data_IF_708569250501
#
_entry.id   IF_708569250501
#
_cell.length_a   1.000
_cell.length_b   1.000
_cell.length_c   1.000
_cell.angle_alpha   90.00
_cell.angle_beta   90.00
_cell.angle_gamma   90.00
#
_symmetry.space_group_name_H-M   'P 1'
#
loop_
_entity.id
_entity.type
_entity.pdbx_description
1 polymer ?
#
# COMPACT_ATOMS: atom_id res chain seq x y z
N UNK A 1 -10.45 1.81 12.56
CA UNK A 1 -10.79 1.51 11.15
C UNK A 1 -11.57 0.01 10.82
N UNK A 2 -12.37 0.19 11.41
CA UNK A 2 -12.81 -1.51 10.62
C UNK A 2 -13.40 -1.57 9.31
N UNK A 3 -12.59 -2.54 8.76
CA UNK A 3 -13.01 -3.08 7.23
C UNK A 3 -14.36 -3.99 7.60
N UNK A 4 -15.38 -3.13 7.19
CA UNK A 4 -16.90 -3.89 7.49
C UNK A 4 -16.63 -4.72 5.76
N UNK A 5 -16.87 -5.75 6.15
CA UNK A 5 -17.21 -7.49 5.34
C UNK A 5 -18.65 -7.10 4.70
N UNK A 6 -18.74 -6.63 3.08
CA UNK A 6 -19.79 -6.44 2.61
C UNK A 6 -20.54 -7.66 2.20
N UNK A 7 -21.15 -8.48 2.89
CA UNK A 7 -21.91 -9.90 2.30
C UNK A 7 -22.78 -9.04 1.45
N UNK A 8 -22.80 -9.13 0.39
CA UNK A 8 -24.31 -8.97 -1.06
C UNK A 8 -23.86 -9.31 -2.21
N UNK A 9 -23.96 -10.94 -2.14
CA UNK A 9 -24.79 -11.19 -3.36
C UNK A 9 -24.08 -11.33 -4.83
N UNK A 10 -24.39 -13.06 -5.13
CA UNK A 10 -24.09 -14.01 -6.21
C UNK A 10 -22.94 -14.12 -6.82
N UNK A 11 -22.71 -15.09 -6.81
CA UNK A 11 -21.70 -16.69 -7.15
C UNK A 11 -21.52 -16.14 -8.72
N UNK A 12 -19.88 -16.05 -8.64
CA UNK A 12 -18.91 -16.13 -9.67
C UNK A 12 -17.61 -15.34 -8.88
N UNK A 13 -16.97 -16.20 -8.05
CA UNK A 13 -15.59 -16.09 -7.02
C UNK A 13 -14.42 -15.34 -8.08
N UNK A 14 -14.46 -14.28 -7.85
CA UNK A 14 -12.99 -13.61 -8.96
C UNK A 14 -12.24 -13.36 -7.33
N UNK A 15 -11.13 -13.90 -7.26
CA UNK A 15 -10.48 -13.46 -6.05
C UNK A 15 -10.25 -11.68 -6.35
N UNK A 16 -10.41 -10.94 -5.98
CA UNK A 16 -10.20 -9.19 -6.08
C UNK A 16 -8.47 -9.47 -5.54
N UNK A 17 -7.28 -9.58 -6.09
CA UNK A 17 -6.07 -8.99 -6.11
C UNK A 17 -5.93 -7.59 -6.42
N UNK A 18 -5.59 -6.99 -5.32
CA UNK A 18 -5.54 -5.48 -4.58
C UNK A 18 -4.56 -5.44 -5.02
N UNK A 19 -3.59 -4.26 -5.78
CA UNK A 19 -2.36 -3.95 -6.78
C UNK A 19 -2.31 -2.72 -6.00
N UNK A 20 -1.14 -1.92 -5.35
CA UNK A 20 -0.58 -1.25 -5.21
C UNK A 20 0.29 -0.77 -6.40
N UNK A 21 0.47 0.50 -7.00
CA UNK A 21 1.10 0.62 -7.73
C UNK A 21 1.58 2.10 -7.27
N UNK A 22 3.11 2.60 -8.05
CA UNK A 22 3.62 3.41 -7.43
C UNK A 22 4.45 4.04 -8.75
N UNK A 23 4.20 5.32 -8.95
CA UNK A 23 4.89 5.67 -10.23
C UNK A 23 6.01 6.91 -10.05
N UNK A 24 6.84 7.04 -10.85
CA UNK A 24 8.05 7.81 -10.54
C UNK A 24 7.19 9.63 -10.62
N UNK A 25 6.37 10.05 -11.69
CA UNK A 25 5.79 10.90 -10.94
C UNK A 25 4.99 11.32 -9.98
N UNK A 26 5.00 10.64 -8.83
CA UNK A 26 4.54 10.82 -8.08
C UNK A 26 2.96 10.18 -7.17
N UNK A 27 2.38 10.26 -8.14
CA UNK A 27 1.17 9.41 -8.18
C UNK A 27 1.23 7.81 -7.72
N UNK A 28 0.48 7.33 -6.67
CA UNK A 28 0.26 6.06 -6.13
C UNK A 28 -1.03 5.56 -6.92
N UNK A 29 -1.46 4.68 -7.28
CA UNK A 29 -2.67 3.89 -7.26
C UNK A 29 -2.98 2.99 -6.72
N UNK A 30 -4.17 2.90 -6.41
CA UNK A 30 -5.05 1.63 -5.68
C UNK A 30 -5.52 0.87 -6.77
N UNK A 31 -6.42 -0.38 -6.51
CA UNK A 31 -6.95 -0.98 -7.71
C UNK A 31 -6.89 -2.62 -7.98
N UNK A 32 -7.38 -3.23 -8.58
CA UNK A 32 -7.95 -4.64 -8.70
C UNK A 32 -7.09 -4.91 -9.84
N UNK A 33 -6.43 -5.88 -9.64
CA UNK A 33 -5.59 -6.58 -11.24
C UNK A 33 -6.74 -7.27 -11.84
N UNK A 34 -7.41 -6.25 -13.09
CA UNK A 34 -8.21 -7.02 -14.31
C UNK A 34 -7.32 -7.59 -14.88
N UNK A 35 -7.81 -9.07 -14.80
CA UNK A 35 -7.31 -10.39 -16.10
C UNK A 35 -7.27 -9.69 -17.02
N UNK A 36 -6.68 -9.64 -18.38
CA UNK A 36 -6.96 -8.63 -19.21
C UNK A 36 -8.29 -9.17 -20.36
N UNK A 37 -8.52 -8.18 -21.59
CA UNK A 37 -9.58 -8.72 -22.60
C UNK A 37 -10.77 -8.34 -22.29
N UNK A 38 -11.18 -6.60 -22.04
CA UNK A 38 -12.13 -5.93 -22.48
C UNK A 38 -13.46 -5.99 -21.45
N UNK A 39 -13.05 -5.85 -20.08
CA UNK A 39 -13.85 -5.42 -18.99
C UNK A 39 -12.78 -4.08 -18.69
N UNK A 40 -13.95 -2.69 -18.59
CA UNK A 40 -13.64 -1.72 -18.27
C UNK A 40 -12.57 -2.07 -16.70
N UNK A 41 -11.23 -0.82 -16.87
CA UNK A 41 -10.59 -1.17 -15.69
C UNK A 41 -11.32 -0.63 -14.40
N UNK A 42 -11.64 -1.97 -13.43
CA UNK A 42 -12.62 -1.37 -12.38
C UNK A 42 -13.16 0.15 -11.92
N UNK A 43 -13.72 0.56 -11.84
CA UNK A 43 -14.54 1.44 -11.31
C UNK A 43 -13.96 1.93 -10.13
N UNK A 44 -13.08 0.64 -9.17
CA UNK A 44 -12.74 0.94 -7.84
C UNK A 44 -10.91 1.22 -8.00
N UNK A 45 -10.18 1.99 -9.12
CA UNK A 45 -9.37 2.24 -9.04
C UNK A 45 -9.49 3.71 -8.17
N UNK A 46 -8.50 3.97 -7.14
CA UNK A 46 -8.39 5.31 -6.02
C UNK A 46 -6.32 5.42 -6.23
N UNK A 47 -7.00 7.19 -6.66
CA UNK A 47 -5.68 7.66 -7.70
C UNK A 47 -5.32 8.51 -6.17
N UNK A 48 -3.94 8.40 -5.15
CA UNK A 48 -3.78 9.52 -4.77
C UNK A 48 -2.52 10.66 -5.10
N UNK A 49 -2.45 11.53 -5.25
CA UNK A 49 -1.44 12.19 -6.12
C UNK A 49 -0.33 13.12 -5.21
N UNK A 50 -0.37 12.48 -3.51
CA UNK A 50 0.65 12.63 -2.69
C UNK A 50 1.47 11.26 -2.84
N UNK A 51 2.74 11.79 -2.38
CA UNK A 51 4.22 10.95 -3.08
C UNK A 51 4.32 10.49 -0.90
N UNK A 52 3.55 9.32 -1.00
CA UNK A 52 3.20 8.80 0.46
C UNK A 52 4.61 7.80 0.56
N UNK A 53 5.32 7.20 -0.63
CA UNK A 53 6.13 6.23 -1.39
C UNK A 53 7.55 6.89 -1.89
N UNK A 54 8.44 6.07 -1.56
CA UNK A 54 9.73 6.47 -2.07
C UNK A 54 10.13 4.76 -2.32
N UNK A 55 10.65 4.80 -3.77
CA UNK A 55 10.66 3.40 -4.59
C UNK A 55 12.27 3.85 -4.61
N UNK A 56 12.37 2.19 -3.99
CA UNK A 56 13.89 1.89 -4.33
C UNK A 56 14.23 0.72 -5.25
N UNK A 57 13.64 0.21 -5.77
CA UNK A 57 13.40 -0.83 -6.26
C UNK A 57 12.76 -0.56 -7.55
N UNK A 58 12.42 -0.59 -8.90
CA UNK A 58 11.71 -0.56 -10.03
C UNK A 58 11.20 -1.33 -10.37
N UNK A 59 9.95 -1.90 -10.28
CA UNK A 59 9.28 -3.29 -11.26
C UNK A 59 9.48 -2.84 -12.91
N UNK A 60 8.67 -1.84 -13.55
CA UNK A 60 9.01 -1.28 -14.57
C UNK A 60 10.30 -0.15 -14.73
N UNK A 61 10.87 -0.40 -15.63
CA UNK A 61 12.05 1.05 -15.62
C UNK A 61 13.84 0.67 -14.94
N UNK A 62 13.79 1.74 -14.78
CA UNK A 62 15.47 2.15 -14.39
C UNK A 62 14.67 3.47 -13.72
N UNK A 63 14.26 3.77 -13.31
CA UNK A 63 14.29 4.71 -11.81
C UNK A 63 14.27 6.19 -13.22
N UNK A 64 14.81 6.19 -13.75
CA UNK A 64 15.34 7.78 -14.45
C UNK A 64 14.31 8.26 -15.28
N UNK A 65 13.10 7.48 -15.52
CA UNK A 65 12.08 7.85 -16.88
C UNK A 65 10.69 8.17 -16.03
N UNK A 66 10.08 9.16 -16.51
CA UNK A 66 8.70 9.38 -15.53
C UNK A 66 7.66 8.59 -15.72
N UNK A 67 7.99 7.55 -16.73
CA UNK A 67 6.97 6.52 -17.09
C UNK A 67 7.42 5.11 -16.28
N UNK A 68 8.52 5.04 -15.06
CA UNK A 68 8.91 3.90 -14.52
C UNK A 68 7.57 4.13 -12.94
N UNK A 69 7.82 2.57 -12.95
CA UNK A 69 6.21 2.33 -11.84
C UNK A 69 7.18 1.46 -11.05
N UNK A 70 6.57 1.09 -9.98
CA UNK A 70 6.31 -0.22 -9.08
C UNK A 70 5.29 -0.84 -8.90
N UNK A 71 5.48 -1.83 -8.65
CA UNK A 71 3.87 -2.21 -8.69
C UNK A 71 4.21 -3.92 -7.81
N UNK A 72 3.19 -3.73 -6.65
CA UNK A 72 3.01 -4.83 -6.17
C UNK A 72 1.64 -5.84 -5.30
N UNK A 73 1.14 -7.25 -5.22
CA UNK A 73 0.30 -7.36 -4.24
C UNK A 73 0.11 -6.57 -3.17
N UNK A 74 -0.94 -5.96 -2.63
CA UNK A 74 -0.96 -5.50 -1.56
C UNK A 74 -0.44 -6.38 -0.65
N UNK A 75 -1.11 -8.00 -0.48
CA UNK A 75 -0.81 -9.16 -0.31
C UNK A 75 0.71 -9.12 0.23
N UNK A 76 1.62 -8.75 -0.47
CA UNK A 76 3.16 -8.71 -0.59
C UNK A 76 3.93 -7.45 0.50
N UNK A 77 3.28 -6.41 0.54
CA UNK A 77 3.61 -4.98 1.43
C UNK A 77 3.56 -5.64 2.67
N UNK A 78 4.69 -5.89 3.18
CA UNK A 78 4.59 -6.70 4.75
C UNK A 78 4.94 -5.22 5.77
N UNK A 79 4.37 -5.00 6.48
CA UNK A 79 4.87 -3.98 7.48
C UNK A 79 5.76 -4.46 8.65
N UNK A 80 7.01 -3.78 9.64
CA UNK A 80 7.04 -3.95 10.97
C UNK A 80 7.44 -3.21 11.39
N UNK A 81 7.07 -3.20 12.92
CA UNK A 81 7.27 -2.61 14.10
C UNK A 81 8.67 -2.22 14.34
N UNK A 82 9.04 -1.06 15.11
CA UNK A 82 10.42 -0.48 15.00
C UNK A 82 10.36 0.49 15.93
N UNK A 83 11.48 0.71 16.86
CA UNK A 83 12.11 1.86 17.86
C UNK A 83 10.43 2.20 18.57
N UNK A 84 9.79 1.09 19.08
CA UNK A 84 8.89 0.80 19.79
C UNK A 84 9.20 1.96 21.54
N UNK A 85 8.50 2.85 22.09
CA UNK A 85 8.76 3.25 23.02
C UNK A 85 7.39 3.09 23.96
N UNK A 86 7.56 3.91 25.64
CA UNK A 86 5.91 3.98 26.27
C UNK A 86 6.75 5.53 26.34
N UNK A 87 5.36 6.16 26.00
CA UNK A 87 5.24 7.62 25.70
C UNK A 87 3.72 7.92 26.48
N UNK A 88 3.60 8.89 27.40
CA UNK A 88 2.30 8.65 28.41
C UNK A 88 1.72 7.72 28.46
N UNK A 89 2.37 6.87 28.81
CA UNK A 89 1.44 5.37 29.18
C UNK A 89 0.99 4.23 28.13
N UNK A 90 1.33 4.97 27.24
CA UNK A 90 1.34 4.15 25.99
C UNK A 90 2.33 3.52 25.07
N UNK A 91 2.27 2.83 24.47
CA UNK A 91 3.49 1.59 23.74
C UNK A 91 3.35 2.37 22.38
N UNK A 92 3.83 3.31 21.52
CA UNK A 92 4.08 3.87 20.58
C UNK A 92 5.10 3.13 19.32
N UNK A 93 4.86 2.39 18.80
CA UNK A 93 6.03 1.93 17.43
C UNK A 93 5.82 2.76 15.90
N UNK A 94 7.11 3.14 15.28
CA UNK A 94 7.39 3.48 14.25
C UNK A 94 6.64 2.31 13.14
N UNK A 95 6.30 2.61 12.01
CA UNK A 95 5.70 1.91 11.26
C UNK A 95 6.37 1.65 10.12
N UNK A 96 7.05 0.38 9.76
CA UNK A 96 8.20 0.45 8.31
C UNK A 96 7.50 -0.63 7.68
N UNK A 97 7.54 -0.34 6.30
CA UNK A 97 7.67 -1.19 5.33
C UNK A 97 9.24 -2.45 5.46
N UNK A 98 8.86 -3.50 4.87
CA UNK A 98 9.58 -4.51 5.04
C UNK A 98 10.56 -4.28 3.78
N UNK A 99 12.13 -3.89 4.02
CA UNK A 99 13.05 -3.73 2.88
C UNK A 99 12.73 -5.08 1.80
N UNK A 100 12.14 -5.97 2.01
CA UNK A 100 11.96 -7.13 0.70
C UNK A 100 11.17 -6.62 -0.53
N UNK A 101 10.50 -5.67 -0.18
CA UNK A 101 9.57 -5.29 -1.71
C UNK A 101 9.90 -4.42 -2.56
N UNK A 102 11.05 -3.46 -1.97
CA UNK A 102 11.35 -2.05 -3.02
C UNK A 102 10.96 -1.00 -2.50
N UNK A 103 10.30 -0.72 -1.69
CA UNK A 103 9.33 0.57 -1.22
C UNK A 103 9.45 1.01 -0.04
N UNK A 104 10.21 2.12 0.02
CA UNK A 104 9.56 2.79 1.49
C UNK A 104 8.86 4.12 2.03
N UNK A 105 8.83 4.66 2.59
CA UNK A 105 7.73 5.65 2.81
C UNK A 105 8.79 6.99 2.77
N UNK A 106 7.94 7.59 1.96
CA UNK A 106 8.22 8.93 1.78
C UNK A 106 8.64 9.72 2.72
N UNK A 107 9.80 10.44 2.81
CA UNK A 107 10.20 11.56 3.69
C UNK A 107 9.38 12.19 4.96
N UNK A 108 8.30 12.56 4.08
CA UNK A 108 7.01 13.55 4.92
C UNK A 108 6.39 12.71 5.54
N UNK A 109 5.81 11.06 5.56
CA UNK A 109 5.48 10.05 5.65
C UNK A 109 6.12 9.20 7.23
N UNK A 110 5.33 9.48 8.05
CA UNK A 110 6.21 8.83 9.37
C UNK A 110 5.00 8.68 10.37
N UNK A 111 4.56 7.32 9.75
CA UNK A 111 3.79 6.38 10.32
C UNK A 111 3.85 5.58 11.89
N UNK A 112 2.84 5.90 12.52
CA UNK A 112 3.56 5.29 14.05
C UNK A 112 1.91 4.58 14.56
N UNK A 113 2.20 3.25 14.68
CA UNK A 113 1.08 2.46 15.98
C UNK A 113 0.94 3.27 17.05
N UNK A 114 0.12 2.77 17.32
CA UNK A 114 -0.14 3.30 18.74
C UNK A 114 -0.93 2.12 19.27
N UNK A 115 -0.68 1.67 20.74
CA UNK A 115 -1.38 0.60 21.46
C UNK A 115 -1.24 1.03 22.76
N UNK A 116 -3.23 0.93 23.10
CA UNK A 116 -3.64 1.29 24.75
C UNK A 116 -3.42 0.09 25.38
N UNK A 117 -2.84 0.34 26.60
CA UNK A 117 -2.80 -0.76 27.73
C UNK A 117 -4.34 -1.14 27.64
N UNK A 118 -4.48 -2.38 27.74
CA UNK A 118 -5.49 -3.43 27.98
C UNK A 118 -5.27 -3.50 30.10
N UNK A 119 -6.49 -3.04 29.92
CA UNK A 119 -6.50 -3.13 31.51
C UNK A 119 -7.52 -4.30 32.07
#
# INVERSE_FOLDING_TARGET
MQLQDYRGGRAGGTEHIWQLTVYKSGTTKFGSTGRGEGENYADDDIRCNEKPFEVTKWTYGTGNSEHDSWEKPVTDVKFKLDNCKRIGGRKTCDIKIADSVGLKWGTKVKPKAIFCASH
#
